data_IF_838632838748
#
_entry.id   IF_838632838748
#
_cell.length_a   1.000
_cell.length_b   1.000
_cell.length_c   1.000
_cell.angle_alpha   90.00
_cell.angle_beta   90.00
_cell.angle_gamma   90.00
#
_symmetry.space_group_name_H-M   'P 1'
#
loop_
_entity.id
_entity.type
_entity.pdbx_description
1 polymer ?
2 non-polymer ?
3 non-polymer ?
4 water ?
#
# COMPACT_ATOMS: atom_id res chain seq x y z
N UNK A 24 4.60 27.01 -0.38
CA UNK A 24 4.51 27.13 1.11
C UNK A 24 4.36 25.78 1.79
N UNK A 25 3.49 24.92 1.24
CA UNK A 25 3.28 23.60 1.82
C UNK A 25 4.08 22.54 1.07
N UNK A 26 4.63 22.96 -0.08
CA UNK A 26 5.45 22.07 -0.89
C UNK A 26 6.84 22.09 -0.28
N UNK A 27 7.06 23.07 0.59
CA UNK A 27 8.34 23.20 1.28
C UNK A 27 8.36 22.00 2.22
N UNK A 28 7.16 21.50 2.54
CA UNK A 28 6.95 20.35 3.41
C UNK A 28 7.23 19.07 2.62
N UNK A 29 6.82 19.07 1.36
CA UNK A 29 7.03 17.92 0.47
C UNK A 29 8.51 17.57 0.46
N UNK A 30 9.31 18.47 -0.10
CA UNK A 30 10.75 18.26 -0.17
C UNK A 30 11.30 17.75 1.15
N UNK A 31 10.76 18.25 2.26
CA UNK A 31 11.17 17.85 3.59
C UNK A 31 11.09 16.33 3.68
N UNK A 32 9.86 15.81 3.55
CA UNK A 32 9.61 14.38 3.59
C UNK A 32 10.67 13.67 2.74
N UNK A 33 10.67 14.00 1.45
CA UNK A 33 11.61 13.44 0.49
C UNK A 33 12.94 13.19 1.17
N UNK A 34 13.50 14.26 1.69
CA UNK A 34 14.77 14.18 2.36
C UNK A 34 14.72 13.16 3.48
N UNK A 35 13.95 13.49 4.51
CA UNK A 35 13.77 12.63 5.68
C UNK A 35 13.75 11.16 5.33
N UNK A 36 12.82 10.81 4.46
CA UNK A 36 12.67 9.44 4.02
C UNK A 36 13.99 8.86 3.57
N UNK A 37 14.65 9.56 2.65
CA UNK A 37 15.93 9.13 2.11
C UNK A 37 16.93 8.90 3.23
N UNK A 38 16.85 9.76 4.23
CA UNK A 38 17.71 9.66 5.39
C UNK A 38 17.33 8.38 6.13
N UNK A 39 16.04 8.28 6.46
CA UNK A 39 15.50 7.12 7.16
C UNK A 39 15.90 5.83 6.47
N UNK A 40 15.98 5.89 5.14
CA UNK A 40 16.38 4.74 4.36
C UNK A 40 17.81 4.40 4.67
N UNK A 41 18.70 5.31 4.33
CA UNK A 41 20.12 5.14 4.59
C UNK A 41 20.27 4.82 6.06
N UNK A 42 19.57 5.60 6.87
CA UNK A 42 19.56 5.42 8.31
C UNK A 42 19.16 3.98 8.58
N UNK A 43 17.91 3.67 8.26
CA UNK A 43 17.42 2.32 8.47
C UNK A 43 18.29 1.27 7.81
N UNK A 44 18.71 1.54 6.57
CA UNK A 44 19.58 0.61 5.85
C UNK A 44 20.78 0.26 6.70
N UNK A 45 21.69 1.22 6.83
CA UNK A 45 22.89 1.03 7.62
C UNK A 45 22.57 0.57 9.06
N UNK A 46 21.47 1.08 9.61
CA UNK A 46 21.07 0.73 10.98
C UNK A 46 20.68 -0.76 11.08
N UNK A 47 19.72 -1.17 10.26
CA UNK A 47 19.22 -2.54 10.26
C UNK A 47 20.23 -3.66 9.94
N UNK A 48 21.18 -3.38 9.05
CA UNK A 48 22.19 -4.37 8.67
C UNK A 48 22.88 -4.91 9.90
N UNK A 49 23.37 -3.97 10.70
CA UNK A 49 24.09 -4.27 11.91
C UNK A 49 23.21 -4.88 13.00
N UNK A 50 21.91 -4.66 12.91
CA UNK A 50 20.97 -5.21 13.90
C UNK A 50 20.63 -6.67 13.58
N UNK A 51 20.80 -7.05 12.31
CA UNK A 51 20.51 -8.39 11.80
C UNK A 51 21.78 -9.20 11.60
N UNK A 52 22.63 -8.72 10.69
CA UNK A 52 23.89 -9.35 10.33
C UNK A 52 24.47 -10.23 11.44
N UNK A 53 24.77 -11.48 11.10
CA UNK A 53 25.35 -12.40 12.07
C UNK A 53 24.38 -13.20 12.94
N UNK A 54 23.09 -13.00 12.73
CA UNK A 54 22.07 -13.72 13.49
C UNK A 54 21.52 -14.85 12.61
N UNK A 55 20.67 -15.73 13.18
CA UNK A 55 20.09 -16.86 12.43
C UNK A 55 19.01 -16.40 11.43
N UNK A 56 18.97 -17.04 10.27
CA UNK A 56 17.99 -16.67 9.26
C UNK A 56 18.16 -15.22 8.81
N UNK A 57 19.35 -14.67 9.10
CA UNK A 57 19.65 -13.31 8.73
C UNK A 57 19.60 -13.26 7.21
N UNK A 58 18.90 -12.26 6.70
CA UNK A 58 18.78 -12.08 5.25
C UNK A 58 19.41 -10.76 4.91
N UNK A 59 19.19 -9.82 5.82
CA UNK A 59 19.71 -8.47 5.72
C UNK A 59 21.16 -8.53 6.20
N UNK A 60 21.97 -9.32 5.48
CA UNK A 60 23.37 -9.49 5.80
C UNK A 60 24.22 -8.33 5.29
N UNK A 61 24.27 -8.12 3.97
CA UNK A 61 25.06 -7.03 3.42
C UNK A 61 24.28 -5.71 3.44
N UNK A 62 25.01 -4.58 3.44
CA UNK A 62 24.38 -3.26 3.45
C UNK A 62 23.59 -2.99 2.15
N UNK A 63 24.13 -3.42 0.99
CA UNK A 63 23.47 -3.23 -0.32
C UNK A 63 22.09 -3.90 -0.37
N UNK A 64 21.98 -5.05 0.29
CA UNK A 64 20.74 -5.78 0.38
C UNK A 64 19.76 -4.93 1.19
N UNK A 65 20.15 -4.64 2.44
CA UNK A 65 19.36 -3.85 3.37
C UNK A 65 18.82 -2.59 2.72
N UNK A 66 19.69 -1.96 1.95
CA UNK A 66 19.36 -0.75 1.22
C UNK A 66 18.08 -0.99 0.42
N UNK A 67 18.14 -2.01 -0.44
CA UNK A 67 17.03 -2.43 -1.29
C UNK A 67 15.81 -2.59 -0.41
N UNK A 68 15.94 -3.47 0.58
CA UNK A 68 14.88 -3.73 1.53
C UNK A 68 14.15 -2.46 1.98
N UNK A 69 14.90 -1.47 2.44
CA UNK A 69 14.30 -0.21 2.90
C UNK A 69 13.33 0.34 1.87
N UNK A 70 13.77 0.33 0.63
CA UNK A 70 12.98 0.79 -0.49
C UNK A 70 11.70 -0.04 -0.54
N UNK A 71 11.91 -1.35 -0.66
CA UNK A 71 10.87 -2.37 -0.74
C UNK A 71 9.91 -2.30 0.46
N UNK A 72 10.41 -1.73 1.54
CA UNK A 72 9.65 -1.61 2.77
C UNK A 72 8.90 -0.30 2.88
N UNK A 73 9.57 0.81 2.60
CA UNK A 73 8.96 2.13 2.69
C UNK A 73 7.87 2.35 1.62
N UNK A 74 7.87 1.52 0.59
CA UNK A 74 6.90 1.59 -0.49
C UNK A 74 5.86 0.51 -0.22
N UNK A 75 6.15 -0.29 0.80
CA UNK A 75 5.30 -1.40 1.25
C UNK A 75 4.99 -2.42 0.16
N UNK A 76 5.81 -2.45 -0.89
CA UNK A 76 5.62 -3.41 -1.97
C UNK A 76 5.83 -4.79 -1.37
N UNK A 77 6.66 -4.84 -0.33
CA UNK A 77 6.96 -6.07 0.39
C UNK A 77 7.12 -7.38 -0.37
N UNK A 78 7.80 -7.37 -1.52
CA UNK A 78 8.00 -8.61 -2.29
C UNK A 78 8.30 -9.75 -1.35
N UNK A 79 8.89 -9.43 -0.20
CA UNK A 79 9.23 -10.43 0.79
C UNK A 79 10.43 -11.33 0.49
N UNK A 80 11.39 -10.82 -0.28
CA UNK A 80 12.60 -11.59 -0.58
C UNK A 80 13.62 -11.27 0.51
N UNK A 81 13.29 -10.23 1.29
CA UNK A 81 14.11 -9.75 2.39
C UNK A 81 13.24 -9.13 3.46
N UNK A 82 13.56 -9.46 4.72
CA UNK A 82 12.85 -8.95 5.91
C UNK A 82 13.64 -9.20 7.20
N UNK A 83 13.22 -8.54 8.32
CA UNK A 83 13.90 -8.70 9.60
C UNK A 83 13.46 -9.95 10.39
N UNK A 84 14.35 -10.45 11.23
CA UNK A 84 14.05 -11.63 12.04
C UNK A 84 14.45 -11.36 13.48
N UNK A 85 15.16 -10.25 13.68
CA UNK A 85 15.60 -9.84 15.00
C UNK A 85 14.58 -8.86 15.58
N UNK A 86 14.31 -8.99 16.88
CA UNK A 86 13.36 -8.12 17.56
C UNK A 86 13.71 -6.67 17.30
N UNK A 87 14.97 -6.41 16.99
CA UNK A 87 15.43 -5.06 16.71
C UNK A 87 15.21 -4.67 15.27
N UNK A 88 15.68 -5.51 14.37
CA UNK A 88 15.54 -5.25 12.95
C UNK A 88 14.10 -4.93 12.62
N UNK A 89 13.19 -5.53 13.38
CA UNK A 89 11.78 -5.31 13.14
C UNK A 89 11.34 -3.90 13.57
N UNK A 90 12.15 -3.24 14.37
CA UNK A 90 11.81 -1.89 14.81
C UNK A 90 12.27 -0.97 13.73
N UNK A 91 13.50 -1.20 13.29
CA UNK A 91 14.09 -0.42 12.23
C UNK A 91 13.05 -0.44 11.12
N UNK A 92 12.35 -1.55 11.00
CA UNK A 92 11.34 -1.71 9.97
C UNK A 92 10.22 -0.72 10.18
N UNK A 93 9.45 -0.94 11.24
CA UNK A 93 8.33 -0.11 11.57
C UNK A 93 8.60 1.36 11.28
N UNK A 94 9.76 1.82 11.69
CA UNK A 94 10.13 3.19 11.47
C UNK A 94 10.14 3.47 9.97
N UNK A 95 10.88 2.65 9.24
CA UNK A 95 10.99 2.81 7.79
C UNK A 95 9.63 2.86 7.13
N UNK A 96 8.78 1.89 7.46
CA UNK A 96 7.45 1.83 6.88
C UNK A 96 6.68 3.13 7.13
N UNK A 97 6.33 3.36 8.38
CA UNK A 97 5.59 4.56 8.75
C UNK A 97 6.19 5.79 8.09
N UNK A 98 7.52 5.82 7.99
CA UNK A 98 8.20 6.95 7.36
C UNK A 98 7.66 7.12 5.93
N UNK A 99 7.83 6.07 5.13
CA UNK A 99 7.36 6.10 3.76
C UNK A 99 5.87 6.36 3.65
N UNK A 100 5.09 5.55 4.34
CA UNK A 100 3.64 5.68 4.33
C UNK A 100 3.29 7.15 4.53
N UNK A 101 3.89 7.71 5.58
CA UNK A 101 3.73 9.11 5.98
C UNK A 101 4.16 10.06 4.89
N UNK A 102 5.42 9.95 4.48
CA UNK A 102 5.97 10.80 3.44
C UNK A 102 5.05 10.87 2.22
N UNK A 103 4.69 9.72 1.65
CA UNK A 103 3.81 9.71 0.49
C UNK A 103 2.46 10.28 0.84
N UNK A 104 1.90 9.82 1.95
CA UNK A 104 0.60 10.32 2.39
C UNK A 104 0.62 11.84 2.44
N UNK A 105 1.81 12.38 2.72
CA UNK A 105 2.04 13.82 2.79
C UNK A 105 1.92 14.42 1.40
N UNK A 106 2.73 13.90 0.49
CA UNK A 106 2.73 14.36 -0.89
C UNK A 106 1.35 14.24 -1.50
N UNK A 107 0.55 13.31 -1.00
CA UNK A 107 -0.82 13.16 -1.50
C UNK A 107 -1.58 14.37 -0.99
N UNK A 108 -1.21 14.82 0.21
CA UNK A 108 -1.83 15.99 0.83
C UNK A 108 -1.54 17.25 0.03
N UNK A 109 -0.27 17.47 -0.31
CA UNK A 109 0.12 18.65 -1.07
C UNK A 109 -0.58 18.70 -2.44
N UNK A 110 -0.63 17.55 -3.12
CA UNK A 110 -1.28 17.48 -4.41
C UNK A 110 -2.71 17.96 -4.32
N UNK A 111 -3.38 17.54 -3.25
CA UNK A 111 -4.76 17.91 -3.04
C UNK A 111 -4.96 19.35 -2.60
N UNK A 112 -4.28 19.77 -1.52
CA UNK A 112 -4.40 21.13 -1.00
C UNK A 112 -4.12 22.16 -2.09
N UNK A 113 -3.43 21.70 -3.12
CA UNK A 113 -3.10 22.52 -4.27
C UNK A 113 -4.31 22.60 -5.19
N UNK A 114 -5.01 21.47 -5.36
CA UNK A 114 -6.20 21.42 -6.19
C UNK A 114 -7.29 22.35 -5.65
N UNK A 115 -7.34 22.48 -4.33
CA UNK A 115 -8.32 23.35 -3.70
C UNK A 115 -7.78 24.78 -3.77
N UNK A 116 -6.60 24.91 -4.37
CA UNK A 116 -5.98 26.22 -4.53
C UNK A 116 -6.50 26.86 -5.81
N UNK A 117 -6.79 26.01 -6.80
CA UNK A 117 -7.32 26.47 -8.08
C UNK A 117 -8.82 26.18 -8.12
N UNK A 118 -9.36 25.75 -6.99
CA UNK A 118 -10.80 25.47 -6.87
C UNK A 118 -11.42 26.71 -6.22
N UNK A 119 -10.59 27.43 -5.43
CA UNK A 119 -10.99 28.66 -4.75
C UNK A 119 -10.55 29.87 -5.59
N UNK A 120 -10.36 29.61 -6.88
CA UNK A 120 -10.00 30.60 -7.87
C UNK A 120 -10.82 30.20 -9.13
N UNK B 24 -10.83 22.11 -13.51
CA UNK B 24 -10.23 21.09 -14.42
C UNK B 24 -9.00 20.40 -13.81
N UNK B 25 -9.19 19.77 -12.66
CA UNK B 25 -8.13 19.05 -11.96
C UNK B 25 -8.20 17.58 -12.31
N UNK B 26 -9.29 17.19 -12.98
CA UNK B 26 -9.48 15.81 -13.41
C UNK B 26 -8.71 15.64 -14.71
N UNK B 27 -8.33 16.78 -15.29
CA UNK B 27 -7.54 16.77 -16.51
C UNK B 27 -6.19 16.23 -16.07
N UNK B 28 -5.91 16.38 -14.77
CA UNK B 28 -4.68 15.92 -14.15
C UNK B 28 -4.76 14.41 -13.92
N UNK B 29 -5.94 13.94 -13.54
CA UNK B 29 -6.19 12.53 -13.30
C UNK B 29 -5.79 11.74 -14.54
N UNK B 30 -6.53 11.94 -15.63
CA UNK B 30 -6.25 11.26 -16.87
C UNK B 30 -4.76 11.27 -17.20
N UNK B 31 -4.10 12.39 -16.88
CA UNK B 31 -2.67 12.55 -17.11
C UNK B 31 -1.96 11.36 -16.47
N UNK B 32 -2.05 11.30 -15.14
CA UNK B 32 -1.44 10.23 -14.36
C UNK B 32 -1.69 8.90 -15.05
N UNK B 33 -2.98 8.57 -15.18
CA UNK B 33 -3.41 7.34 -15.83
C UNK B 33 -2.48 7.01 -16.98
N UNK B 34 -2.38 7.94 -17.91
CA UNK B 34 -1.52 7.77 -19.06
C UNK B 34 -0.10 7.47 -18.62
N UNK B 35 0.53 8.48 -18.04
CA UNK B 35 1.90 8.39 -17.56
C UNK B 35 2.23 7.04 -16.98
N UNK B 36 1.45 6.65 -15.98
CA UNK B 36 1.62 5.37 -15.31
C UNK B 36 1.72 4.24 -16.32
N UNK B 37 0.71 4.16 -17.19
CA UNK B 37 0.65 3.13 -18.21
C UNK B 37 1.92 3.14 -19.05
N UNK B 38 2.41 4.34 -19.31
CA UNK B 38 3.63 4.51 -20.06
C UNK B 38 4.77 3.94 -19.23
N UNK B 39 4.89 4.45 -18.00
CA UNK B 39 5.92 4.02 -17.06
C UNK B 39 5.92 2.49 -16.95
N UNK B 40 4.74 1.89 -17.04
CA UNK B 40 4.63 0.45 -16.98
C UNK B 40 5.32 -0.16 -18.16
N UNK B 41 4.77 0.12 -19.35
CA UNK B 41 5.32 -0.37 -20.58
C UNK B 41 6.79 0.02 -20.61
N UNK B 42 7.03 1.26 -20.25
CA UNK B 42 8.38 1.79 -20.19
C UNK B 42 9.18 0.88 -19.26
N UNK B 43 8.81 0.88 -17.98
CA UNK B 43 9.50 0.06 -17.01
C UNK B 43 9.53 -1.39 -17.43
N UNK B 44 8.40 -1.91 -17.92
CA UNK B 44 8.31 -3.29 -18.37
C UNK B 44 9.43 -3.58 -19.35
N UNK B 45 9.29 -3.04 -20.55
CA UNK B 45 10.28 -3.23 -21.59
C UNK B 45 11.68 -2.82 -21.12
N UNK B 46 11.76 -1.77 -20.30
CA UNK B 46 13.04 -1.29 -19.80
C UNK B 46 13.71 -2.31 -18.87
N UNK B 47 13.00 -2.71 -17.83
CA UNK B 47 13.53 -3.67 -16.85
C UNK B 47 13.89 -5.06 -17.36
N UNK B 48 13.14 -5.58 -18.33
CA UNK B 48 13.43 -6.90 -18.90
C UNK B 48 14.87 -6.99 -19.33
N UNK B 49 15.25 -6.03 -20.15
CA UNK B 49 16.57 -5.95 -20.70
C UNK B 49 17.65 -5.63 -19.65
N UNK B 50 17.25 -5.05 -18.53
CA UNK B 50 18.20 -4.73 -17.45
C UNK B 50 18.49 -5.96 -16.59
N UNK B 51 17.56 -6.92 -16.61
CA UNK B 51 17.66 -8.16 -15.83
C UNK B 51 18.05 -9.35 -16.69
N UNK B 52 17.19 -9.65 -17.65
CA UNK B 52 17.37 -10.76 -18.58
C UNK B 52 18.83 -11.14 -18.79
N UNK B 53 19.13 -12.43 -18.59
CA UNK B 53 20.49 -12.92 -18.78
C UNK B 53 21.44 -12.84 -17.59
N UNK B 54 20.93 -12.34 -16.46
CA UNK B 54 21.74 -12.22 -15.25
C UNK B 54 21.35 -13.39 -14.31
N UNK B 55 22.09 -13.55 -13.20
CA UNK B 55 21.82 -14.62 -12.22
C UNK B 55 20.55 -14.36 -11.40
N UNK B 56 19.79 -15.43 -11.12
CA UNK B 56 18.56 -15.27 -10.36
C UNK B 56 17.55 -14.38 -11.06
N UNK B 57 17.66 -14.27 -12.37
CA UNK B 57 16.73 -13.43 -13.10
C UNK B 57 15.40 -14.19 -13.14
N UNK B 58 14.31 -13.48 -12.92
CA UNK B 58 12.97 -14.09 -13.00
C UNK B 58 12.24 -13.19 -13.97
N UNK B 59 12.73 -11.95 -14.07
CA UNK B 59 12.19 -10.94 -14.98
C UNK B 59 12.84 -11.16 -16.33
N UNK B 60 12.74 -12.40 -16.81
CA UNK B 60 13.32 -12.83 -18.06
C UNK B 60 12.52 -12.40 -19.28
N UNK B 61 11.29 -12.88 -19.39
CA UNK B 61 10.46 -12.51 -20.54
C UNK B 61 9.77 -11.15 -20.31
N UNK B 62 9.41 -10.47 -21.41
CA UNK B 62 8.73 -9.17 -21.34
C UNK B 62 7.33 -9.30 -20.71
N UNK B 63 6.59 -10.39 -21.04
CA UNK B 63 5.23 -10.62 -20.49
C UNK B 63 5.23 -10.73 -18.97
N UNK B 64 6.30 -11.31 -18.44
CA UNK B 64 6.47 -11.46 -17.00
C UNK B 64 6.66 -10.05 -16.42
N UNK B 65 7.68 -9.37 -16.90
CA UNK B 65 8.03 -8.01 -16.46
C UNK B 65 6.81 -7.12 -16.44
N UNK B 66 6.01 -7.25 -17.49
CA UNK B 66 4.78 -6.48 -17.64
C UNK B 66 3.95 -6.64 -16.36
N UNK B 67 3.65 -7.89 -16.03
CA UNK B 67 2.89 -8.27 -14.84
C UNK B 67 3.52 -7.56 -13.65
N UNK B 68 4.79 -7.87 -13.44
CA UNK B 68 5.55 -7.28 -12.37
C UNK B 68 5.27 -5.80 -12.17
N UNK B 69 5.37 -5.02 -13.24
CA UNK B 69 5.13 -3.58 -13.17
C UNK B 69 3.82 -3.29 -12.48
N UNK B 70 2.81 -4.04 -12.87
CA UNK B 70 1.47 -3.91 -12.31
C UNK B 70 1.57 -4.19 -10.82
N UNK B 71 2.08 -5.38 -10.52
CA UNK B 71 2.27 -5.90 -9.17
C UNK B 71 3.11 -4.97 -8.31
N UNK B 72 3.91 -4.15 -8.98
CA UNK B 72 4.80 -3.22 -8.33
C UNK B 72 4.20 -1.84 -8.13
N UNK B 73 3.59 -1.31 -9.18
CA UNK B 73 2.97 0.01 -9.10
C UNK B 73 1.75 0.07 -8.18
N UNK B 74 1.20 -1.10 -7.86
CA UNK B 74 0.05 -1.23 -6.98
C UNK B 74 0.57 -1.64 -5.62
N UNK B 75 1.87 -1.91 -5.59
CA UNK B 75 2.59 -2.31 -4.38
C UNK B 75 2.03 -3.55 -3.71
N UNK B 76 1.26 -4.33 -4.46
CA UNK B 76 0.70 -5.56 -3.92
C UNK B 76 1.88 -6.47 -3.59
N UNK B 77 2.96 -6.30 -4.34
CA UNK B 77 4.16 -7.08 -4.14
C UNK B 77 4.09 -8.55 -3.79
N UNK B 78 3.21 -9.32 -4.42
CA UNK B 78 3.10 -10.76 -4.15
C UNK B 78 4.49 -11.37 -3.99
N UNK B 79 5.46 -10.76 -4.66
CA UNK B 79 6.83 -11.23 -4.59
C UNK B 79 7.16 -12.50 -5.37
N UNK B 80 6.44 -12.76 -6.45
CA UNK B 80 6.72 -13.94 -7.27
C UNK B 80 7.72 -13.51 -8.33
N UNK B 81 7.90 -12.18 -8.42
CA UNK B 81 8.80 -11.54 -9.37
C UNK B 81 9.33 -10.24 -8.79
N UNK B 82 10.64 -10.02 -8.96
CA UNK B 82 11.34 -8.82 -8.50
C UNK B 82 12.73 -8.68 -9.14
N UNK B 83 13.35 -7.48 -9.01
CA UNK B 83 14.68 -7.23 -9.58
C UNK B 83 15.84 -7.73 -8.71
N UNK B 84 16.96 -8.05 -9.34
CA UNK B 84 18.13 -8.52 -8.62
C UNK B 84 19.35 -7.75 -9.09
N UNK B 85 19.16 -7.00 -10.17
CA UNK B 85 20.23 -6.18 -10.74
C UNK B 85 20.13 -4.78 -10.16
N UNK B 86 21.29 -4.20 -9.87
CA UNK B 86 21.35 -2.85 -9.32
C UNK B 86 20.54 -1.90 -10.20
N UNK B 87 20.38 -2.25 -11.47
CA UNK B 87 19.63 -1.43 -12.41
C UNK B 87 18.15 -1.71 -12.35
N UNK B 88 17.81 -2.99 -12.46
CA UNK B 88 16.41 -3.39 -12.43
C UNK B 88 15.73 -2.79 -11.21
N UNK B 89 16.50 -2.63 -10.14
CA UNK B 89 15.94 -2.08 -8.93
C UNK B 89 15.64 -0.59 -9.05
N UNK B 90 16.19 0.06 -10.06
CA UNK B 90 15.93 1.47 -10.25
C UNK B 90 14.66 1.57 -11.02
N UNK B 91 14.59 0.77 -12.07
CA UNK B 91 13.42 0.71 -12.92
C UNK B 91 12.26 0.51 -11.95
N UNK B 92 12.54 -0.21 -10.87
CA UNK B 92 11.51 -0.49 -9.87
C UNK B 92 11.06 0.79 -9.20
N UNK B 93 11.96 1.36 -8.41
CA UNK B 93 11.70 2.59 -7.68
C UNK B 93 10.85 3.56 -8.49
N UNK B 94 11.21 3.73 -9.74
CA UNK B 94 10.48 4.62 -10.61
C UNK B 94 9.03 4.15 -10.73
N UNK B 95 8.87 2.88 -11.10
CA UNK B 95 7.55 2.29 -11.25
C UNK B 95 6.70 2.49 -10.00
N UNK B 96 7.26 2.13 -8.86
CA UNK B 96 6.55 2.25 -7.59
C UNK B 96 6.07 3.69 -7.37
N UNK B 97 7.01 4.59 -7.13
CA UNK B 97 6.67 5.98 -6.91
C UNK B 97 5.66 6.48 -7.95
N UNK B 98 5.79 6.00 -9.18
CA UNK B 98 4.86 6.41 -10.24
C UNK B 98 3.45 6.06 -9.81
N UNK B 99 3.22 4.77 -9.56
CA UNK B 99 1.92 4.31 -9.14
C UNK B 99 1.45 4.95 -7.85
N UNK B 100 2.28 4.89 -6.81
CA UNK B 100 1.95 5.49 -5.53
C UNK B 100 1.43 6.88 -5.76
N UNK B 101 2.22 7.65 -6.53
CA UNK B 101 1.93 9.02 -6.91
C UNK B 101 0.62 9.14 -7.67
N UNK B 102 0.54 8.44 -8.80
CA UNK B 102 -0.66 8.45 -9.62
C UNK B 102 -1.93 8.24 -8.80
N UNK B 103 -2.00 7.16 -8.03
CA UNK B 103 -3.18 6.90 -7.22
C UNK B 103 -3.36 7.98 -6.17
N UNK B 104 -2.27 8.32 -5.48
CA UNK B 104 -2.34 9.37 -4.47
C UNK B 104 -2.95 10.63 -5.07
N UNK B 105 -2.72 10.80 -6.37
CA UNK B 105 -3.24 11.94 -7.12
C UNK B 105 -4.75 11.81 -7.23
N UNK B 106 -5.19 10.69 -7.79
CA UNK B 106 -6.60 10.41 -7.97
C UNK B 106 -7.34 10.50 -6.64
N UNK B 107 -6.63 10.25 -5.54
CA UNK B 107 -7.24 10.33 -4.23
C UNK B 107 -7.46 11.82 -3.98
N UNK B 108 -6.52 12.62 -4.50
CA UNK B 108 -6.61 14.08 -4.36
C UNK B 108 -7.81 14.63 -5.12
N UNK B 109 -7.98 14.23 -6.38
CA UNK B 109 -9.10 14.71 -7.19
C UNK B 109 -10.44 14.35 -6.55
N UNK B 110 -10.55 13.11 -6.08
CA UNK B 110 -11.78 12.65 -5.43
C UNK B 110 -12.16 13.57 -4.29
N UNK B 111 -11.16 13.95 -3.52
CA UNK B 111 -11.37 14.81 -2.37
C UNK B 111 -11.66 16.26 -2.73
N UNK B 112 -10.77 16.88 -3.51
CA UNK B 112 -10.91 18.28 -3.93
C UNK B 112 -12.28 18.52 -4.57
N UNK B 113 -12.87 17.43 -5.04
CA UNK B 113 -14.18 17.44 -5.67
C UNK B 113 -15.24 17.48 -4.56
N UNK B 114 -15.02 16.72 -3.49
CA UNK B 114 -15.95 16.69 -2.35
C UNK B 114 -16.06 18.05 -1.70
N UNK B 115 -14.96 18.79 -1.70
CA UNK B 115 -14.96 20.14 -1.14
C UNK B 115 -15.54 21.09 -2.18
N UNK B 116 -15.92 20.52 -3.32
CA UNK B 116 -16.52 21.31 -4.39
C UNK B 116 -18.01 21.40 -4.14
N UNK B 117 -18.57 20.34 -3.56
CA UNK B 117 -20.00 20.30 -3.24
C UNK B 117 -20.17 20.54 -1.75
N UNK B 118 -19.08 20.91 -1.07
CA UNK B 118 -19.11 21.21 0.35
C UNK B 118 -19.19 22.74 0.45
N UNK B 119 -18.67 23.41 -0.57
CA UNK B 119 -18.68 24.88 -0.66
C UNK B 119 -19.76 25.27 -1.68
N UNK B 120 -20.32 24.25 -2.31
CA UNK B 120 -21.33 24.42 -3.35
C UNK B 120 -22.66 24.68 -2.69
N UNK B 121 -22.80 24.13 -1.49
CA UNK B 121 -23.99 24.28 -0.67
C UNK B 121 -23.79 25.50 0.22
N UNK B 122 -22.67 25.52 0.95
CA UNK B 122 -22.33 26.62 1.84
C UNK B 122 -22.27 27.95 1.07
N UNK B 123 -21.29 28.08 0.17
CA UNK B 123 -21.14 29.29 -0.63
C UNK B 123 -19.80 29.44 -1.31
N UNK C 24 -24.22 15.02 0.17
CA UNK C 24 -23.52 14.05 1.08
C UNK C 24 -22.33 13.42 0.32
N UNK C 25 -21.11 13.64 0.78
CA UNK C 25 -20.00 13.00 0.10
C UNK C 25 -19.70 11.65 0.73
N UNK C 26 -20.32 11.40 1.88
CA UNK C 26 -20.17 10.14 2.59
C UNK C 26 -21.11 9.15 1.93
N UNK C 27 -22.04 9.69 1.14
CA UNK C 27 -22.98 8.86 0.42
C UNK C 27 -22.13 8.16 -0.64
N UNK C 28 -20.99 8.78 -0.93
CA UNK C 28 -20.02 8.25 -1.90
C UNK C 28 -19.20 7.14 -1.24
N UNK C 29 -18.89 7.35 0.04
CA UNK C 29 -18.13 6.37 0.81
C UNK C 29 -18.82 5.03 0.74
N UNK C 30 -20.01 4.96 1.34
CA UNK C 30 -20.78 3.73 1.33
C UNK C 30 -20.81 3.08 -0.04
N UNK C 31 -20.88 3.93 -1.08
CA UNK C 31 -20.89 3.45 -2.45
C UNK C 31 -19.70 2.54 -2.66
N UNK C 32 -18.51 3.11 -2.54
CA UNK C 32 -17.26 2.38 -2.69
C UNK C 32 -17.37 1.05 -1.95
N UNK C 33 -17.57 1.16 -0.64
CA UNK C 33 -17.72 0.00 0.23
C UNK C 33 -18.43 -1.12 -0.51
N UNK C 34 -19.63 -0.81 -0.96
CA UNK C 34 -20.43 -1.75 -1.69
C UNK C 34 -19.66 -2.29 -2.88
N UNK C 35 -19.46 -1.41 -3.86
CA UNK C 35 -18.75 -1.73 -5.10
C UNK C 35 -17.61 -2.69 -4.86
N UNK C 36 -16.69 -2.29 -3.99
CA UNK C 36 -15.54 -3.09 -3.66
C UNK C 36 -15.95 -4.52 -3.30
N UNK C 37 -16.86 -4.64 -2.35
CA UNK C 37 -17.37 -5.93 -1.91
C UNK C 37 -17.89 -6.74 -3.09
N UNK C 38 -18.53 -6.04 -4.01
CA UNK C 38 -19.06 -6.66 -5.20
C UNK C 38 -17.87 -7.13 -6.02
N UNK C 39 -16.97 -6.20 -6.31
CA UNK C 39 -15.77 -6.48 -7.09
C UNK C 39 -15.04 -7.68 -6.53
N UNK C 40 -15.08 -7.82 -5.21
CA UNK C 40 -14.43 -8.94 -4.54
C UNK C 40 -15.12 -10.22 -4.94
N UNK C 41 -16.38 -10.32 -4.55
CA UNK C 41 -17.18 -11.49 -4.88
C UNK C 41 -17.09 -11.68 -6.38
N UNK C 42 -17.25 -10.57 -7.09
CA UNK C 42 -17.18 -10.57 -8.55
C UNK C 42 -15.84 -11.17 -8.92
N UNK C 43 -14.77 -10.46 -8.58
CA UNK C 43 -13.45 -10.94 -8.89
C UNK C 43 -13.21 -12.34 -8.36
N UNK C 44 -13.62 -12.60 -7.11
CA UNK C 44 -13.45 -13.91 -6.50
C UNK C 44 -14.01 -14.96 -7.43
N UNK C 45 -15.32 -15.02 -7.51
CA UNK C 45 -16.00 -15.98 -8.36
C UNK C 45 -15.50 -15.91 -9.82
N UNK C 46 -15.20 -14.70 -10.29
CA UNK C 46 -14.73 -14.52 -11.66
C UNK C 46 -13.36 -15.17 -11.88
N UNK C 47 -12.39 -14.79 -11.06
CA UNK C 47 -11.03 -15.31 -11.17
C UNK C 47 -10.83 -16.82 -10.97
N UNK C 48 -11.62 -17.43 -10.09
CA UNK C 48 -11.52 -18.87 -9.84
C UNK C 48 -11.61 -19.63 -11.15
N UNK C 49 -12.67 -19.32 -11.87
CA UNK C 49 -12.96 -19.97 -13.13
C UNK C 49 -11.98 -19.61 -14.23
N UNK C 50 -11.27 -18.49 -14.08
CA UNK C 50 -10.29 -18.06 -15.07
C UNK C 50 -8.96 -18.77 -14.87
N UNK C 51 -8.74 -19.25 -13.65
CA UNK C 51 -7.51 -19.95 -13.25
C UNK C 51 -7.71 -21.45 -13.15
N UNK C 52 -8.60 -21.85 -12.25
CA UNK C 52 -8.92 -23.25 -11.99
C UNK C 52 -8.69 -24.16 -13.19
N UNK C 53 -7.92 -25.23 -12.98
CA UNK C 53 -7.64 -26.18 -14.04
C UNK C 53 -6.44 -25.90 -14.94
N UNK C 54 -5.74 -24.81 -14.67
CA UNK C 54 -4.56 -24.44 -15.45
C UNK C 54 -3.32 -24.83 -14.65
N UNK C 55 -2.12 -24.71 -15.26
CA UNK C 55 -0.85 -25.06 -14.59
C UNK C 55 -0.46 -24.05 -13.50
N UNK C 56 0.09 -24.53 -12.40
CA UNK C 56 0.50 -23.63 -11.33
C UNK C 56 -0.69 -22.87 -10.76
N UNK C 57 -1.87 -23.40 -11.05
CA UNK C 57 -3.09 -22.80 -10.58
C UNK C 57 -3.03 -22.84 -9.07
N UNK C 58 -3.34 -21.71 -8.45
CA UNK C 58 -3.34 -21.61 -6.99
C UNK C 58 -4.74 -21.26 -6.57
N UNK C 59 -5.34 -20.42 -7.39
CA UNK C 59 -6.69 -19.94 -7.20
C UNK C 59 -7.61 -21.04 -7.73
N UNK C 60 -7.50 -22.20 -7.09
CA UNK C 60 -8.30 -23.34 -7.48
C UNK C 60 -9.71 -23.27 -6.90
N UNK C 61 -9.84 -23.27 -5.57
CA UNK C 61 -11.17 -23.21 -4.96
C UNK C 61 -11.66 -21.75 -4.83
N UNK C 62 -12.98 -21.57 -4.76
CA UNK C 62 -13.58 -20.24 -4.64
C UNK C 62 -13.21 -19.58 -3.29
N UNK C 63 -13.19 -20.38 -2.19
CA UNK C 63 -12.85 -19.85 -0.85
C UNK C 63 -11.45 -19.26 -0.80
N UNK C 64 -10.54 -19.86 -1.56
CA UNK C 64 -9.15 -19.39 -1.65
C UNK C 64 -9.19 -18.03 -2.36
N UNK C 65 -9.72 -18.03 -3.58
CA UNK C 65 -9.85 -16.84 -4.42
C UNK C 65 -10.41 -15.67 -3.64
N UNK C 66 -11.44 -15.97 -2.85
CA UNK C 66 -12.10 -15.00 -2.02
C UNK C 66 -11.05 -14.26 -1.19
N UNK C 67 -10.29 -15.04 -0.42
CA UNK C 67 -9.21 -14.55 0.43
C UNK C 67 -8.32 -13.66 -0.41
N UNK C 68 -7.79 -14.24 -1.47
CA UNK C 68 -6.94 -13.54 -2.40
C UNK C 68 -7.43 -12.12 -2.71
N UNK C 69 -8.69 -12.00 -3.11
CA UNK C 69 -9.27 -10.70 -3.44
C UNK C 69 -9.02 -9.71 -2.33
N UNK C 70 -9.24 -10.15 -1.11
CA UNK C 70 -9.02 -9.34 0.08
C UNK C 70 -7.55 -8.92 0.10
N UNK C 71 -6.70 -9.93 0.10
CA UNK C 71 -5.24 -9.82 0.12
C UNK C 71 -4.73 -8.94 -1.02
N UNK C 72 -5.52 -8.85 -2.08
CA UNK C 72 -5.17 -8.10 -3.25
C UNK C 72 -5.67 -6.67 -3.22
N UNK C 73 -6.93 -6.49 -2.88
CA UNK C 73 -7.54 -5.15 -2.82
C UNK C 73 -6.95 -4.27 -1.70
N UNK C 74 -6.27 -4.91 -0.75
CA UNK C 74 -5.65 -4.22 0.36
C UNK C 74 -4.17 -4.11 0.05
N UNK C 75 -3.80 -4.76 -1.05
CA UNK C 75 -2.42 -4.81 -1.56
C UNK C 75 -1.40 -5.33 -0.54
N UNK C 76 -1.88 -6.04 0.47
CA UNK C 76 -0.99 -6.62 1.47
C UNK C 76 -0.10 -7.62 0.73
N UNK C 77 -0.65 -8.20 -0.34
CA UNK C 77 0.06 -9.16 -1.16
C UNK C 77 0.97 -10.20 -0.53
N UNK C 78 0.57 -10.81 0.59
CA UNK C 78 1.41 -11.83 1.25
C UNK C 78 2.05 -12.73 0.20
N UNK C 79 1.37 -12.87 -0.94
CA UNK C 79 1.86 -13.70 -2.03
C UNK C 79 1.76 -15.20 -1.86
N UNK C 80 0.78 -15.66 -1.09
CA UNK C 80 0.59 -17.10 -0.89
C UNK C 80 -0.37 -17.57 -1.99
N UNK C 81 -0.97 -16.58 -2.66
CA UNK C 81 -1.91 -16.79 -3.74
C UNK C 81 -1.85 -15.63 -4.73
N UNK C 82 -1.87 -15.98 -6.02
CA UNK C 82 -1.82 -15.01 -7.12
C UNK C 82 -2.19 -15.67 -8.47
N UNK C 83 -2.49 -14.85 -9.49
CA UNK C 83 -2.85 -15.32 -10.84
C UNK C 83 -1.68 -15.74 -11.71
N UNK C 84 -1.91 -16.68 -12.61
CA UNK C 84 -0.85 -17.14 -13.51
C UNK C 84 -1.37 -17.14 -14.94
N UNK C 85 -2.68 -16.94 -15.06
CA UNK C 85 -3.33 -16.90 -16.36
C UNK C 85 -3.43 -15.44 -16.81
N UNK C 86 -3.20 -15.22 -18.10
CA UNK C 86 -3.26 -13.88 -18.67
C UNK C 86 -4.59 -13.22 -18.30
N UNK C 87 -5.60 -14.03 -18.03
CA UNK C 87 -6.91 -13.52 -17.65
C UNK C 87 -7.01 -13.22 -16.17
N UNK C 88 -6.64 -14.21 -15.36
CA UNK C 88 -6.69 -14.05 -13.92
C UNK C 88 -5.98 -12.78 -13.51
N UNK C 89 -4.95 -12.42 -14.28
CA UNK C 89 -4.19 -11.22 -13.98
C UNK C 89 -4.97 -9.95 -14.27
N UNK C 90 -6.05 -10.07 -15.03
CA UNK C 90 -6.86 -8.89 -15.34
C UNK C 90 -7.81 -8.74 -14.20
N UNK C 91 -8.43 -9.85 -13.84
CA UNK C 91 -9.36 -9.88 -12.73
C UNK C 91 -8.62 -9.20 -11.58
N UNK C 92 -7.31 -9.41 -11.55
CA UNK C 92 -6.49 -8.83 -10.50
C UNK C 92 -6.51 -7.31 -10.57
N UNK C 93 -5.88 -6.80 -11.61
CA UNK C 93 -5.79 -5.38 -11.83
C UNK C 93 -7.06 -4.65 -11.42
N UNK C 94 -8.19 -5.20 -11.84
CA UNK C 94 -9.46 -4.60 -11.52
C UNK C 94 -9.62 -4.56 -10.00
N UNK C 95 -9.45 -5.72 -9.37
CA UNK C 95 -9.58 -5.82 -7.93
C UNK C 95 -8.70 -4.80 -7.21
N UNK C 96 -7.43 -4.78 -7.59
CA UNK C 96 -6.50 -3.85 -6.97
C UNK C 96 -6.97 -2.41 -7.07
N UNK C 97 -6.97 -1.89 -8.30
CA UNK C 97 -7.41 -0.53 -8.52
C UNK C 97 -8.71 -0.24 -7.77
N UNK C 98 -9.60 -1.23 -7.72
CA UNK C 98 -10.87 -1.06 -7.02
C UNK C 98 -10.59 -0.67 -5.58
N UNK C 99 -9.88 -1.54 -4.88
CA UNK C 99 -9.55 -1.29 -3.49
C UNK C 99 -8.75 0.00 -3.30
N UNK C 100 -7.66 0.12 -4.03
CA UNK C 100 -6.82 1.30 -3.96
C UNK C 100 -7.71 2.54 -4.02
N UNK C 101 -8.55 2.55 -5.04
CA UNK C 101 -9.52 3.61 -5.30
C UNK C 101 -10.48 3.81 -4.14
N UNK C 102 -11.20 2.75 -3.80
CA UNK C 102 -12.16 2.80 -2.71
C UNK C 102 -11.58 3.43 -1.45
N UNK C 103 -10.45 2.91 -0.98
CA UNK C 103 -9.83 3.47 0.21
C UNK C 103 -9.38 4.89 -0.03
N UNK C 104 -8.71 5.12 -1.17
CA UNK C 104 -8.25 6.45 -1.50
C UNK C 104 -9.43 7.42 -1.42
N UNK C 105 -10.61 6.90 -1.71
CA UNK C 105 -11.85 7.67 -1.66
C UNK C 105 -12.17 8.03 -0.22
N UNK C 106 -12.27 7.00 0.61
CA UNK C 106 -12.57 7.18 2.02
C UNK C 106 -11.55 8.11 2.68
N UNK C 107 -10.35 8.15 2.13
CA UNK C 107 -9.31 9.02 2.66
C UNK C 107 -9.76 10.44 2.29
N UNK C 108 -10.39 10.55 1.12
CA UNK C 108 -10.88 11.83 0.63
C UNK C 108 -12.01 12.36 1.52
N UNK C 109 -12.99 11.52 1.82
CA UNK C 109 -14.11 11.93 2.67
C UNK C 109 -13.63 12.37 4.06
N UNK C 110 -12.71 11.61 4.64
CA UNK C 110 -12.16 11.94 5.95
C UNK C 110 -11.59 13.34 5.96
N UNK C 111 -10.89 13.67 4.88
CA UNK C 111 -10.26 14.96 4.75
C UNK C 111 -11.25 16.10 4.45
N UNK C 112 -12.05 15.93 3.39
CA UNK C 112 -13.02 16.96 2.97
C UNK C 112 -13.94 17.33 4.15
N UNK C 113 -14.00 16.42 5.11
CA UNK C 113 -14.79 16.59 6.31
C UNK C 113 -14.02 17.49 7.29
N UNK C 114 -12.70 17.28 7.38
CA UNK C 114 -11.85 18.08 8.26
C UNK C 114 -11.85 19.54 7.84
N UNK C 115 -11.97 19.78 6.54
CA UNK C 115 -12.02 21.14 6.02
C UNK C 115 -13.45 21.65 6.18
N UNK C 116 -14.30 20.79 6.75
CA UNK C 116 -15.68 21.15 7.00
C UNK C 116 -15.76 21.85 8.34
N UNK C 117 -14.90 21.45 9.27
CA UNK C 117 -14.85 22.04 10.60
C UNK C 117 -13.65 22.98 10.68
N UNK C 118 -13.01 23.21 9.54
CA UNK C 118 -11.87 24.12 9.45
C UNK C 118 -12.43 25.45 8.94
N UNK C 119 -13.54 25.35 8.19
CA UNK C 119 -14.23 26.52 7.63
C UNK C 119 -15.39 26.91 8.55
N UNK C 120 -15.11 26.61 9.83
CA UNK C 120 -15.96 26.90 10.97
C UNK C 120 -14.95 27.40 12.03
N UNK D 24 -9.75 21.05 16.68
CA UNK D 24 -8.56 20.16 16.53
C UNK D 24 -8.88 18.77 15.92
N UNK D 25 -8.70 18.66 14.60
CA UNK D 25 -8.88 17.43 13.83
C UNK D 25 -7.69 16.51 14.06
N UNK D 26 -6.67 17.03 14.73
CA UNK D 26 -5.48 16.25 15.06
C UNK D 26 -5.81 15.45 16.30
N UNK D 27 -6.89 15.83 16.96
CA UNK D 27 -7.36 15.13 18.14
C UNK D 27 -7.83 13.79 17.60
N UNK D 28 -8.17 13.79 16.32
CA UNK D 28 -8.63 12.60 15.61
C UNK D 28 -7.43 11.72 15.27
N UNK D 29 -6.33 12.35 14.89
CA UNK D 29 -5.10 11.66 14.55
C UNK D 29 -4.72 10.75 15.70
N UNK D 30 -4.37 11.36 16.84
CA UNK D 30 -3.99 10.59 18.00
C UNK D 30 -4.94 9.44 18.26
N UNK D 31 -6.22 9.69 18.02
CA UNK D 31 -7.26 8.66 18.19
C UNK D 31 -6.85 7.42 17.42
N UNK D 32 -6.78 7.56 16.10
CA UNK D 32 -6.38 6.46 15.21
C UNK D 32 -5.18 5.75 15.82
N UNK D 33 -4.10 6.49 15.97
CA UNK D 33 -2.86 5.99 16.54
C UNK D 33 -3.16 4.97 17.61
N UNK D 34 -3.90 5.41 18.61
CA UNK D 34 -4.28 4.56 19.70
C UNK D 34 -4.99 3.31 19.17
N UNK D 35 -6.19 3.53 18.66
CA UNK D 35 -7.03 2.47 18.11
C UNK D 35 -6.22 1.40 17.41
N UNK D 36 -5.46 1.83 16.41
CA UNK D 36 -4.63 0.93 15.64
C UNK D 36 -3.79 0.06 16.56
N UNK D 37 -3.04 0.69 17.45
CA UNK D 37 -2.18 0.00 18.40
C UNK D 37 -2.98 -1.03 19.19
N UNK D 38 -4.20 -0.67 19.51
CA UNK D 38 -5.10 -1.56 20.23
C UNK D 38 -5.42 -2.71 19.29
N UNK D 39 -5.93 -2.37 18.11
CA UNK D 39 -6.29 -3.35 17.10
C UNK D 39 -5.14 -4.33 16.86
N UNK D 40 -3.92 -3.82 16.96
CA UNK D 40 -2.74 -4.66 16.77
C UNK D 40 -2.68 -5.67 17.89
N UNK D 41 -2.51 -5.16 19.11
CA UNK D 41 -2.44 -6.01 20.27
C UNK D 41 -3.67 -6.88 20.26
N UNK D 42 -4.81 -6.24 20.01
CA UNK D 42 -6.09 -6.93 19.93
C UNK D 42 -5.94 -8.04 18.90
N UNK D 43 -5.75 -7.65 17.65
CA UNK D 43 -5.58 -8.63 16.59
C UNK D 43 -4.47 -9.61 16.88
N UNK D 44 -3.33 -9.11 17.37
CA UNK D 44 -2.20 -9.98 17.71
C UNK D 44 -2.68 -11.09 18.61
N UNK D 45 -2.96 -10.74 19.86
CA UNK D 45 -3.42 -11.71 20.85
C UNK D 45 -4.67 -12.49 20.35
N UNK D 46 -5.54 -11.80 19.63
CA UNK D 46 -6.75 -12.42 19.10
C UNK D 46 -6.43 -13.52 18.07
N UNK D 47 -5.70 -13.14 17.02
CA UNK D 47 -5.34 -14.06 15.94
C UNK D 47 -4.49 -15.29 16.33
N UNK D 48 -3.58 -15.13 17.30
CA UNK D 48 -2.73 -16.24 17.73
C UNK D 48 -3.58 -17.43 18.10
N UNK D 49 -4.55 -17.17 18.97
CA UNK D 49 -5.44 -18.18 19.48
C UNK D 49 -6.41 -18.71 18.41
N UNK D 50 -6.63 -17.93 17.35
CA UNK D 50 -7.52 -18.37 16.27
C UNK D 50 -6.80 -19.31 15.30
N UNK D 51 -5.48 -19.21 15.28
CA UNK D 51 -4.62 -20.01 14.40
C UNK D 51 -3.93 -21.14 15.15
N UNK D 52 -3.10 -20.77 16.12
CA UNK D 52 -2.34 -21.70 16.94
C UNK D 52 -2.99 -23.07 17.06
N UNK D 53 -2.21 -24.11 16.75
CA UNK D 53 -2.70 -25.48 16.83
C UNK D 53 -3.41 -26.04 15.61
N UNK D 54 -3.51 -25.25 14.55
CA UNK D 54 -4.16 -25.69 13.32
C UNK D 54 -3.06 -26.06 12.31
N UNK D 55 -3.44 -26.64 11.16
CA UNK D 55 -2.48 -27.04 10.11
C UNK D 55 -1.89 -25.83 9.37
N UNK D 56 -0.60 -25.91 9.04
CA UNK D 56 0.04 -24.79 8.33
C UNK D 56 0.02 -23.52 9.14
N UNK D 57 -0.23 -23.63 10.44
CA UNK D 57 -0.22 -22.45 11.27
C UNK D 57 1.24 -21.95 11.29
N UNK D 58 1.41 -20.64 11.20
CA UNK D 58 2.74 -20.04 11.25
C UNK D 58 2.59 -19.01 12.35
N UNK D 59 1.35 -18.58 12.55
CA UNK D 59 1.00 -17.59 13.57
C UNK D 59 0.79 -18.36 14.88
N UNK D 60 1.83 -19.08 15.25
CA UNK D 60 1.84 -19.90 16.43
C UNK D 60 2.06 -19.11 17.71
N UNK D 61 3.22 -18.47 17.84
CA UNK D 61 3.51 -17.70 19.05
C UNK D 61 2.92 -16.29 18.97
N UNK D 62 2.68 -15.67 20.12
CA UNK D 62 2.11 -14.31 20.19
C UNK D 62 3.10 -13.27 19.61
N UNK D 63 4.42 -13.43 19.89
CA UNK D 63 5.44 -12.50 19.38
C UNK D 63 5.47 -12.45 17.86
N UNK D 64 5.21 -13.59 17.23
CA UNK D 64 5.17 -13.70 15.78
C UNK D 64 3.96 -12.88 15.31
N UNK D 65 2.78 -13.27 15.79
CA UNK D 65 1.52 -12.63 15.45
C UNK D 65 1.61 -11.12 15.55
N UNK D 66 2.26 -10.69 16.62
CA UNK D 66 2.48 -9.27 16.88
C UNK D 66 3.09 -8.63 15.63
N UNK D 67 4.23 -9.17 15.21
CA UNK D 67 4.96 -8.73 14.03
C UNK D 67 3.99 -8.67 12.88
N UNK D 68 3.39 -9.81 12.59
CA UNK D 68 2.42 -9.93 11.54
C UNK D 68 1.46 -8.73 11.47
N UNK D 69 0.83 -8.40 12.59
CA UNK D 69 -0.12 -7.29 12.65
C UNK D 69 0.48 -6.06 12.05
N UNK D 70 1.73 -5.79 12.42
CA UNK D 70 2.47 -4.65 11.93
C UNK D 70 2.58 -4.77 10.41
N UNK D 71 3.15 -5.90 9.99
CA UNK D 71 3.38 -6.26 8.60
C UNK D 71 2.08 -6.24 7.77
N UNK D 72 0.97 -6.38 8.48
CA UNK D 72 -0.34 -6.42 7.86
C UNK D 72 -1.01 -5.05 7.79
N UNK D 73 -1.00 -4.33 8.91
CA UNK D 73 -1.62 -3.01 8.97
C UNK D 73 -0.89 -1.96 8.12
N UNK D 74 0.34 -2.27 7.73
CA UNK D 74 1.15 -1.40 6.89
C UNK D 74 1.08 -1.94 5.48
N UNK D 75 0.45 -3.10 5.36
CA UNK D 75 0.24 -3.82 4.11
C UNK D 75 1.54 -4.12 3.37
N UNK D 76 2.66 -4.09 4.07
CA UNK D 76 3.94 -4.41 3.47
C UNK D 76 3.87 -5.86 3.01
N UNK D 77 3.06 -6.65 3.72
CA UNK D 77 2.87 -8.06 3.42
C UNK D 77 4.04 -8.92 2.95
N UNK D 78 5.21 -8.77 3.55
CA UNK D 78 6.37 -9.59 3.16
C UNK D 78 5.92 -11.02 2.90
N UNK D 79 4.85 -11.43 3.58
CA UNK D 79 4.32 -12.77 3.42
C UNK D 79 5.10 -13.91 4.08
N UNK D 80 5.82 -13.63 5.16
CA UNK D 80 6.57 -14.66 5.87
C UNK D 80 5.62 -15.23 6.93
N UNK D 81 4.50 -14.53 7.11
CA UNK D 81 3.47 -14.88 8.08
C UNK D 81 2.12 -14.40 7.58
N UNK D 82 1.12 -15.28 7.72
CA UNK D 82 -0.28 -15.00 7.33
C UNK D 82 -1.26 -16.03 7.91
N UNK D 83 -2.58 -15.72 7.85
CA UNK D 83 -3.62 -16.62 8.38
C UNK D 83 -4.00 -17.75 7.41
N UNK D 84 -4.47 -18.87 7.97
CA UNK D 84 -4.87 -20.00 7.16
C UNK D 84 -6.24 -20.48 7.65
N UNK D 85 -6.66 -19.94 8.79
CA UNK D 85 -7.95 -20.28 9.37
C UNK D 85 -8.98 -19.25 8.92
N UNK D 86 -10.18 -19.74 8.62
CA UNK D 86 -11.27 -18.87 8.18
C UNK D 86 -11.45 -17.72 9.17
N UNK D 87 -11.04 -17.94 10.41
CA UNK D 87 -11.14 -16.91 11.44
C UNK D 87 -9.98 -15.96 11.43
N UNK D 88 -8.77 -16.53 11.45
CA UNK D 88 -7.57 -15.72 11.44
C UNK D 88 -7.62 -14.72 10.31
N UNK D 89 -8.27 -15.11 9.22
CA UNK D 89 -8.39 -14.23 8.07
C UNK D 89 -9.31 -13.05 8.33
N UNK D 90 -10.13 -13.15 9.36
CA UNK D 90 -11.04 -12.06 9.67
C UNK D 90 -10.26 -11.09 10.51
N UNK D 91 -9.57 -11.64 11.50
CA UNK D 91 -8.75 -10.84 12.38
C UNK D 91 -7.88 -10.01 11.46
N UNK D 92 -7.54 -10.58 10.31
CA UNK D 92 -6.70 -9.90 9.33
C UNK D 92 -7.42 -8.68 8.79
N UNK D 93 -8.45 -8.93 8.01
CA UNK D 93 -9.24 -7.89 7.39
C UNK D 93 -9.41 -6.68 8.31
N UNK D 94 -9.74 -6.95 9.55
CA UNK D 94 -9.92 -5.89 10.53
C UNK D 94 -8.61 -5.11 10.67
N UNK D 95 -7.53 -5.83 10.95
CA UNK D 95 -6.23 -5.21 11.12
C UNK D 95 -5.87 -4.34 9.92
N UNK D 96 -5.99 -4.90 8.72
CA UNK D 96 -5.67 -4.17 7.50
C UNK D 96 -6.46 -2.87 7.42
N UNK D 97 -7.76 -3.00 7.21
CA UNK D 97 -8.62 -1.83 7.11
C UNK D 97 -8.31 -0.82 8.22
N UNK D 98 -8.00 -1.32 9.41
CA UNK D 98 -7.66 -0.45 10.54
C UNK D 98 -6.50 0.44 10.14
N UNK D 99 -5.38 -0.19 9.80
CA UNK D 99 -4.20 0.55 9.40
C UNK D 99 -4.44 1.43 8.19
N UNK D 100 -4.96 0.84 7.12
CA UNK D 100 -5.24 1.58 5.90
C UNK D 100 -5.97 2.86 6.27
N UNK D 101 -7.03 2.68 7.05
CA UNK D 101 -7.87 3.75 7.56
C UNK D 101 -7.10 4.76 8.37
N UNK D 102 -6.47 4.28 9.44
CA UNK D 102 -5.69 5.13 10.32
C UNK D 102 -4.74 6.03 9.54
N UNK D 103 -3.90 5.46 8.69
CA UNK D 103 -2.97 6.27 7.91
C UNK D 103 -3.71 7.17 6.96
N UNK D 104 -4.69 6.63 6.26
CA UNK D 104 -5.49 7.42 5.34
C UNK D 104 -6.02 8.65 6.06
N UNK D 105 -6.26 8.48 7.35
CA UNK D 105 -6.76 9.54 8.21
C UNK D 105 -5.69 10.60 8.39
N UNK D 106 -4.53 10.18 8.87
CA UNK D 106 -3.41 11.07 9.08
C UNK D 106 -3.04 11.79 7.79
N UNK D 107 -3.33 11.17 6.66
CA UNK D 107 -3.05 11.81 5.38
C UNK D 107 -4.05 12.95 5.27
N UNK D 108 -5.26 12.70 5.81
CA UNK D 108 -6.32 13.70 5.79
C UNK D 108 -5.94 14.93 6.64
N UNK D 109 -5.49 14.68 7.87
CA UNK D 109 -5.10 15.78 8.76
C UNK D 109 -3.98 16.62 8.16
N UNK D 110 -2.97 15.95 7.59
CA UNK D 110 -1.85 16.65 6.96
C UNK D 110 -2.35 17.63 5.91
N UNK D 111 -3.31 17.18 5.13
CA UNK D 111 -3.88 17.98 4.06
C UNK D 111 -4.79 19.10 4.55
N UNK D 112 -5.80 18.74 5.35
CA UNK D 112 -6.76 19.72 5.88
C UNK D 112 -6.05 20.87 6.59
N UNK D 113 -4.82 20.59 7.00
CA UNK D 113 -3.96 21.53 7.68
C UNK D 113 -3.34 22.46 6.63
N UNK D 114 -2.94 21.90 5.49
CA UNK D 114 -2.35 22.68 4.40
C UNK D 114 -3.34 23.71 3.87
N UNK D 115 -4.62 23.34 3.87
CA UNK D 115 -5.67 24.25 3.41
C UNK D 115 -5.99 25.22 4.55
N UNK D 116 -5.27 25.05 5.66
CA UNK D 116 -5.45 25.91 6.81
C UNK D 116 -4.56 27.13 6.64
N UNK D 117 -3.41 26.93 5.99
CA UNK D 117 -2.47 28.02 5.73
C UNK D 117 -2.59 28.43 4.27
N UNK D 118 -3.59 27.90 3.59
CA UNK D 118 -3.85 28.23 2.20
C UNK D 118 -4.97 29.26 2.21
N UNK D 119 -5.80 29.22 3.27
CA UNK D 119 -6.91 30.15 3.48
C UNK D 119 -6.44 31.20 4.49
N UNK D 120 -5.14 31.10 4.82
CA UNK D 120 -4.44 31.99 5.75
C UNK D 120 -3.51 32.84 4.88
N UNK D 121 -3.71 32.71 3.57
CA UNK D 121 -2.96 33.43 2.55
C UNK D 121 -3.98 33.92 1.52
N UNK D 122 -4.92 33.04 1.15
CA UNK D 122 -5.97 33.33 0.17
C UNK D 122 -7.02 34.32 0.70
N UNK D 123 -7.05 34.52 2.02
CA UNK D 123 -8.00 35.45 2.61
C UNK D 123 -8.85 34.90 3.75
#
# INVERSE_FOLDING_TARGET
MAPMLSGLLARLVKLLLGRHGSALHWRAAGAATVLLVIVLLAGSYLAVLAERGAPGAQLITYPRALWWSVETATTVGYGDLYPVTLWGRCVAVVVMVAGITSFGLVTAALATWFVGREQERRGHF
MAPMLSGLLARLVKLLLGRHGSALHWRAAGAATVLLVIVLLAGSYLAVLAERGAPGAQLITYPRALWWSVETATTVGYGDLYPVTLWGRCVAVVVMVAGITSFGLVTAALATWFVGREQERRGHF
MAPMLSGLLARLVKLLLGRHGSALHWRAAGAATVLLVIVLLAGSYLAVLAERGAPGAQLITYPRALWWSVETATTVGYGDLYPVTLWGRCVAVVVMVAGITSFGLVTAALATWFVGREQERRGHF
MAPMLSGLLARLVKLLLGRHGSALHWRAAGAATVLLVIVLLAGSYLAVLAERGAPGAQLITYPRALWWSVETATTVGYGDLYPVTLWGRCVAVVVMVAGITSFGLVTAALATWFVGREQERRGHF
#
